data_IF_989480422114
#
_entry.id   IF_989480422114
#
_cell.length_a   1.000
_cell.length_b   1.000
_cell.length_c   1.000
_cell.angle_alpha   90.00
_cell.angle_beta   90.00
_cell.angle_gamma   90.00
#
_symmetry.space_group_name_H-M   'P 1'
#
loop_
_entity.id
_entity.type
_entity.pdbx_description
1 polymer ?
#
# COMPACT_ATOMS: atom_id res chain seq x y z
N UNK A 1 -1.99 -4.70 -12.08
CA UNK A 1 -2.71 -4.28 -12.18
C UNK A 1 -3.30 -5.60 -10.68
N UNK A 2 -4.01 -4.69 -9.57
CA UNK A 2 -4.04 -5.57 -8.37
C UNK A 2 -5.04 -7.03 -8.85
N UNK A 3 -4.90 -7.89 -7.71
CA UNK A 3 -6.56 -9.03 -8.31
C UNK A 3 -7.79 -8.63 -8.12
N UNK A 4 -8.38 -7.46 -7.46
CA UNK A 4 -9.60 -7.17 -7.41
C UNK A 4 -9.45 -5.82 -8.28
N UNK A 5 -9.56 -5.74 -9.56
CA UNK A 5 -10.16 -4.33 -10.20
C UNK A 5 -10.65 -3.29 -9.99
N UNK A 6 -11.31 -3.71 -8.75
CA UNK A 6 -12.16 -2.59 -7.80
C UNK A 6 -11.32 -1.51 -7.13
N UNK A 7 -9.83 -2.26 -6.74
CA UNK A 7 -8.77 -1.58 -6.38
C UNK A 7 -8.38 -0.62 -6.59
N UNK A 8 -7.93 -0.89 -8.11
CA UNK A 8 -7.64 -0.08 -9.14
C UNK A 8 -7.05 1.69 -9.16
N UNK A 9 -8.24 1.94 -8.85
CA UNK A 9 -8.56 3.21 -8.71
C UNK A 9 -7.66 3.69 -7.49
N UNK A 10 -7.70 2.98 -6.37
CA UNK A 10 -6.72 3.43 -5.44
C UNK A 10 -5.60 2.98 -5.31
N UNK A 11 -5.18 2.08 -6.16
CA UNK A 11 -4.05 1.80 -6.07
C UNK A 11 -3.44 3.00 -7.23
N UNK A 12 -3.84 3.47 -8.17
CA UNK A 12 -3.80 4.82 -9.18
C UNK A 12 -3.75 6.08 -8.58
N UNK A 13 -4.51 6.22 -7.78
CA UNK A 13 -4.85 7.16 -6.66
C UNK A 13 -3.38 7.43 -6.19
N UNK A 14 -2.84 6.59 -5.45
CA UNK A 14 -1.66 6.75 -4.61
C UNK A 14 -0.12 7.26 -5.29
N UNK A 15 -0.43 5.75 -6.43
CA UNK A 15 1.03 6.63 -7.60
C UNK A 15 0.84 8.16 -8.21
N UNK A 16 -0.34 8.68 -8.10
CA UNK A 16 -0.29 10.08 -8.96
C UNK A 16 -0.09 10.50 -8.00
N UNK A 17 -0.84 10.46 -6.85
CA UNK A 17 -0.83 10.94 -5.55
C UNK A 17 0.98 11.73 -4.78
N UNK A 18 1.79 11.06 -5.24
CA UNK A 18 2.90 10.68 -4.84
C UNK A 18 2.84 9.95 -3.29
N UNK A 19 1.86 9.42 -3.48
CA UNK A 19 2.02 8.69 -1.36
C UNK A 19 3.21 7.70 -1.04
N UNK A 20 3.76 7.98 0.10
CA UNK A 20 4.56 6.86 1.23
C UNK A 20 4.25 5.84 1.06
N UNK A 21 2.61 5.87 1.36
CA UNK A 21 1.84 4.36 1.97
C UNK A 21 1.03 4.48 1.46
N UNK A 22 0.50 3.27 1.40
CA UNK A 22 -0.78 2.77 1.38
C UNK A 22 -1.26 1.91 2.61
N UNK A 23 -2.01 2.62 3.68
CA UNK A 23 -2.24 2.00 5.07
C UNK A 23 -3.81 1.29 4.85
N UNK A 24 -3.65 -0.11 5.19
CA UNK A 24 -5.08 -0.96 4.54
C UNK A 24 -4.79 -1.80 5.80
N UNK A 25 -6.36 -2.78 6.15
CA UNK A 25 -6.68 -3.99 6.52
C UNK A 25 -6.73 -5.14 5.88
N UNK A 26 -6.64 -4.82 4.50
CA UNK A 26 -6.83 -6.24 3.52
C UNK A 26 -5.57 -6.70 3.62
N UNK A 27 -5.81 -8.26 3.96
CA UNK A 27 -4.87 -8.95 4.12
C UNK A 27 -3.87 -9.76 2.79
N UNK A 28 -4.97 -9.54 1.70
CA UNK A 28 -4.88 -9.50 0.24
C UNK A 28 -3.86 -8.96 0.33
N UNK A 29 -4.05 -7.59 -0.19
CA UNK A 29 -2.85 -6.64 -0.95
C UNK A 29 -1.70 -6.92 0.09
N UNK A 30 -1.96 -6.91 1.51
CA UNK A 30 -0.49 -6.89 2.28
C UNK A 30 0.32 -7.90 1.85
N UNK A 31 -0.65 -9.16 1.60
CA UNK A 31 0.30 -10.45 1.59
C UNK A 31 0.73 -10.75 0.18
N UNK A 32 0.25 -9.82 -0.82
CA UNK A 32 0.48 -10.55 -2.20
C UNK A 32 1.96 -9.89 -2.39
N UNK A 33 3.03 -10.52 -2.81
CA UNK A 33 4.22 -10.63 -2.73
C UNK A 33 4.51 -9.71 -3.96
N UNK A 34 3.82 -10.05 -5.25
CA UNK A 34 4.33 -9.22 -6.55
C UNK A 34 3.06 -7.50 -6.52
N UNK A 35 2.34 -7.27 -5.69
CA UNK A 35 1.65 -6.01 -5.35
C UNK A 35 2.77 -5.28 -4.60
N UNK A 36 3.49 -5.97 -3.46
CA UNK A 36 4.74 -5.46 -2.38
C UNK A 36 5.48 -4.96 -3.37
N UNK A 37 6.23 -5.79 -4.44
CA UNK A 37 7.46 -5.77 -5.12
C UNK A 37 6.85 -4.59 -6.23
N UNK A 38 5.70 -4.73 -6.55
CA UNK A 38 5.75 -3.13 -7.99
C UNK A 38 5.33 -2.06 -7.15
N UNK A 39 4.75 -1.88 -6.05
CA UNK A 39 4.67 -0.53 -5.35
C UNK A 39 6.13 -0.20 -4.68
N UNK A 40 6.98 -1.10 -4.21
CA UNK A 40 8.08 -0.62 -3.78
C UNK A 40 8.94 -0.09 -5.05
N UNK A 41 8.84 -0.72 -6.10
CA UNK A 41 9.71 0.13 -7.26
C UNK A 41 9.56 1.53 -7.54
N UNK A 42 7.83 1.71 -7.37
CA UNK A 42 7.96 3.41 -7.05
C UNK A 42 8.04 3.77 -6.05
N UNK A 43 8.19 2.96 -4.74
CA UNK A 43 8.43 4.10 -3.63
C UNK A 43 7.67 4.02 -2.38
N UNK A 44 6.27 3.04 -2.65
CA UNK A 44 5.37 3.11 -2.00
C UNK A 44 5.14 2.19 -1.15
N UNK A 45 5.24 2.14 0.00
CA UNK A 45 4.92 1.16 1.34
C UNK A 45 3.66 0.78 1.55
N UNK A 46 3.25 -0.57 1.75
CA UNK A 46 2.25 -1.18 1.59
C UNK A 46 1.88 -1.56 3.25
N UNK A 47 1.44 -1.39 4.20
CA UNK A 47 1.24 -1.64 5.38
C UNK A 47 -0.19 -1.93 5.94
N UNK A 48 -0.12 -2.77 7.03
CA UNK A 48 -1.25 -2.17 8.30
C UNK A 48 -1.56 -1.09 9.19
N UNK A 49 -2.65 -1.02 9.07
CA UNK A 49 -2.99 0.45 10.26
C UNK A 49 -1.99 0.31 11.48
N UNK A 50 -1.82 -1.05 11.95
CA UNK A 50 -0.85 -1.11 13.64
C UNK A 50 0.48 -0.51 12.71
N UNK A 51 1.13 -1.18 11.99
CA UNK A 51 2.39 -0.85 11.15
C UNK A 51 2.56 0.91 11.11
N UNK A 52 1.72 1.12 10.74
CA UNK A 52 1.67 2.42 10.30
C UNK A 52 1.33 3.30 11.77
N UNK A 53 0.30 3.16 12.58
CA UNK A 53 0.13 3.81 13.84
C UNK A 53 2.19 3.71 14.19
N UNK A 54 2.70 2.37 14.61
CA UNK A 54 3.60 2.04 15.45
C UNK A 54 4.80 3.45 14.64
N UNK A 55 5.01 3.48 13.51
CA UNK A 55 5.79 4.49 12.92
C UNK A 55 5.01 6.10 13.23
N UNK A 56 4.22 6.76 13.61
CA UNK A 56 4.00 7.68 13.89
C UNK A 56 4.19 8.05 15.41
N UNK A 57 3.76 7.06 16.52
CA UNK A 57 4.33 7.06 17.74
C UNK A 57 5.77 6.97 17.98
N UNK A 58 6.52 6.37 17.32
CA UNK A 58 8.10 6.21 17.51
C UNK A 58 9.15 7.91 16.78
N UNK A 59 8.53 8.71 16.74
CA UNK A 59 8.84 9.60 16.20
C UNK A 59 9.22 11.26 16.85
#
# INVERSE_FOLDING_TARGET
>A
MCRDPRDDFLLETAIWGGAEYIVTRDDDLKRDPALIERFGVVGIKIVSVQQFLDMLTSQ
#
